data_IF_886427040671
#
_entry.id   IF_886427040671
#
_cell.length_a   1.000
_cell.length_b   1.000
_cell.length_c   1.000
_cell.angle_alpha   90.00
_cell.angle_beta   90.00
_cell.angle_gamma   90.00
#
_symmetry.space_group_name_H-M   'P 1'
#
loop_
_entity.id
_entity.type
_entity.pdbx_description
1 polymer ?
#
# COMPACT_ATOMS: atom_id res chain seq x y z
N UNK A 1 -59.26 18.96 28.34
CA UNK A 1 -58.89 20.53 28.48
C UNK A 1 -57.21 20.51 28.43
N UNK A 2 -56.78 20.75 27.32
CA UNK A 2 -55.42 21.35 26.93
C UNK A 2 -53.95 20.51 26.78
N UNK A 3 -53.71 20.03 25.57
CA UNK A 3 -52.65 19.78 24.65
C UNK A 3 -51.29 20.17 25.36
N UNK A 4 -50.22 19.53 25.09
CA UNK A 4 -48.64 19.44 25.62
C UNK A 4 -47.96 18.82 24.66
N UNK A 5 -47.93 18.40 23.51
CA UNK A 5 -46.78 18.04 22.20
C UNK A 5 -45.29 18.07 22.85
N UNK A 6 -44.09 17.41 22.83
CA UNK A 6 -42.69 17.68 22.63
C UNK A 6 -42.13 16.61 22.35
N UNK A 7 -41.80 17.06 20.86
CA UNK A 7 -40.75 16.96 19.94
C UNK A 7 -39.75 15.87 19.93
N UNK A 8 -39.38 15.01 18.81
CA UNK A 8 -38.78 14.33 17.86
C UNK A 8 -37.47 14.88 18.16
N UNK A 9 -36.27 13.81 18.62
CA UNK A 9 -35.24 13.57 18.61
C UNK A 9 -34.30 12.73 18.24
N UNK A 10 -34.75 12.24 16.66
CA UNK A 10 -34.01 11.04 15.98
C UNK A 10 -32.25 11.72 16.11
N UNK A 11 -31.49 10.98 17.26
CA UNK A 11 -29.91 11.01 17.07
C UNK A 11 -29.75 9.98 16.06
N UNK A 12 -30.07 10.59 15.02
CA UNK A 12 -29.13 10.12 13.95
C UNK A 12 -27.53 10.12 14.07
N UNK A 13 -26.94 8.55 14.56
CA UNK A 13 -25.89 9.00 14.70
C UNK A 13 -25.14 8.55 12.89
N UNK A 14 -24.46 9.67 13.23
CA UNK A 14 -23.63 10.06 11.40
C UNK A 14 -22.69 9.16 12.28
N UNK A 15 -22.03 7.77 11.17
CA UNK A 15 -21.48 7.48 11.15
C UNK A 15 -20.65 7.90 9.86
N UNK A 16 -19.42 8.75 10.83
CA UNK A 16 -18.39 9.36 10.38
C UNK A 16 -17.87 7.86 9.88
N UNK A 17 -18.15 7.20 8.79
CA UNK A 17 -17.24 6.44 8.12
C UNK A 17 -16.07 7.09 7.69
N UNK A 18 -14.34 6.74 8.58
CA UNK A 18 -13.45 7.35 8.42
C UNK A 18 -12.97 7.21 6.84
N UNK A 19 -13.14 8.03 5.66
CA UNK A 19 -12.63 7.88 4.54
C UNK A 19 -11.02 7.54 5.07
N UNK A 20 -10.89 6.40 4.75
CA UNK A 20 -9.39 5.95 4.23
C UNK A 20 -9.13 7.18 3.41
N UNK A 21 -8.81 7.95 3.89
CA UNK A 21 -7.98 9.02 2.80
C UNK A 21 -6.42 8.31 2.29
N UNK A 22 -6.84 7.84 1.21
CA UNK A 22 -5.75 7.46 0.02
C UNK A 22 -4.82 8.65 -0.14
N UNK A 23 -3.25 8.14 0.72
CA UNK A 23 -2.56 9.24 0.31
C UNK A 23 -2.43 9.08 -0.97
N UNK A 24 -2.26 10.46 -1.32
CA UNK A 24 -2.32 10.87 -2.77
C UNK A 24 -0.53 10.48 -2.99
N UNK A 25 -0.51 9.96 -4.07
CA UNK A 25 0.97 9.63 -4.37
C UNK A 25 1.99 11.05 -4.67
N UNK A 26 3.05 11.26 -3.82
CA UNK A 26 3.86 12.33 -4.15
C UNK A 26 4.76 11.83 -5.29
N UNK A 27 4.40 12.93 -6.48
CA UNK A 27 4.70 13.26 -7.50
C UNK A 27 6.61 13.23 -7.52
N UNK A 28 7.19 12.47 -6.99
CA UNK A 28 8.75 12.18 -6.51
C UNK A 28 9.68 11.64 -8.24
N UNK A 29 8.77 11.45 -9.12
CA UNK A 29 9.46 11.70 -10.42
C UNK A 29 10.29 12.39 -11.05
N UNK A 30 10.19 13.74 -10.43
CA UNK A 30 10.46 15.34 -10.54
C UNK A 30 12.18 15.63 -10.15
N UNK A 31 12.22 14.42 -8.92
CA UNK A 31 13.94 14.70 -8.61
C UNK A 31 14.53 13.55 -8.97
N UNK A 32 14.08 12.00 -9.08
CA UNK A 32 14.50 10.73 -9.26
C UNK A 32 13.71 10.48 -10.52
N UNK A 33 13.91 10.48 -11.77
CA UNK A 33 13.38 9.23 -13.27
C UNK A 33 13.22 7.91 -12.60
N UNK A 34 13.55 7.34 -11.50
CA UNK A 34 13.31 6.23 -10.97
C UNK A 34 12.28 5.97 -10.01
N UNK A 35 12.35 7.33 -9.08
CA UNK A 35 10.97 7.12 -8.16
C UNK A 35 9.82 6.86 -9.30
N UNK A 36 8.54 5.85 -8.91
CA UNK A 36 7.84 5.45 -9.07
C UNK A 36 6.45 6.35 -8.48
N UNK A 37 6.69 6.26 -7.20
CA UNK A 37 6.00 6.47 -6.02
C UNK A 37 6.94 6.78 -4.99
N UNK A 38 6.54 8.14 -3.68
CA UNK A 38 6.74 8.22 -2.74
C UNK A 38 5.46 8.52 -1.74
N UNK A 39 5.13 7.88 -1.02
CA UNK A 39 4.16 8.62 0.34
C UNK A 39 4.96 8.94 1.52
N UNK A 40 5.27 9.68 2.27
CA UNK A 40 5.98 10.40 3.15
C UNK A 40 4.96 9.91 4.57
N UNK A 41 3.84 9.28 4.64
CA UNK A 41 2.97 9.00 5.16
C UNK A 41 1.45 8.09 4.36
N UNK A 42 1.12 7.32 5.43
CA UNK A 42 -0.44 6.35 4.70
C UNK A 42 -0.33 5.02 5.05
N UNK A 43 -1.06 4.84 4.46
CA UNK A 43 -1.44 3.02 4.85
C UNK A 43 -1.00 2.36 3.79
N UNK A 44 -0.08 1.48 3.38
CA UNK A 44 1.00 1.04 2.18
C UNK A 44 0.81 -0.25 2.44
N UNK A 45 0.34 -1.27 1.28
CA UNK A 45 0.61 -2.81 1.61
C UNK A 45 2.13 -2.92 1.61
N UNK A 46 2.36 -4.02 2.08
CA UNK A 46 3.77 -4.94 2.18
C UNK A 46 3.22 -6.28 1.39
N UNK A 47 4.13 -6.46 0.25
CA UNK A 47 3.64 -7.09 -1.13
C UNK A 47 3.92 -9.08 0.31
N UNK A 48 3.78 -9.64 0.98
CA UNK A 48 4.35 -11.02 1.01
C UNK A 48 2.26 -11.90 1.23
N UNK A 49 2.45 -12.86 1.43
CA UNK A 49 1.16 -14.03 0.75
C UNK A 49 0.40 -13.94 1.58
N UNK A 50 0.29 -13.93 2.87
CA UNK A 50 -0.69 -13.53 3.41
C UNK A 50 -1.37 -11.96 3.79
N UNK A 51 -0.70 -11.31 2.22
CA UNK A 51 -0.63 -9.97 2.49
C UNK A 51 -1.31 -9.22 3.48
N UNK A 52 -0.16 -7.81 4.12
CA UNK A 52 -0.52 -7.12 5.16
C UNK A 52 -0.52 -5.61 4.90
N UNK A 53 -1.27 -5.11 5.61
CA UNK A 53 -1.56 -3.03 5.44
C UNK A 53 -0.78 -2.70 6.93
N UNK A 54 0.34 -1.97 6.55
CA UNK A 54 0.77 -1.66 7.46
C UNK A 54 1.14 0.43 7.65
N UNK A 55 1.48 1.18 8.29
CA UNK A 55 1.08 2.31 8.02
C UNK A 55 2.27 3.01 8.28
N UNK A 56 2.92 4.00 7.62
CA UNK A 56 4.30 4.57 7.67
C UNK A 56 4.78 5.07 6.41
N UNK A 57 6.07 5.21 6.21
CA UNK A 57 6.20 6.09 4.36
C UNK A 57 6.75 4.95 3.92
N UNK A 58 6.41 4.86 2.62
CA UNK A 58 6.45 3.89 1.56
C UNK A 58 7.11 4.56 0.16
N UNK A 59 8.40 4.08 -0.36
CA UNK A 59 9.57 4.50 -1.05
C UNK A 59 9.11 3.36 -2.63
N UNK A 60 8.82 3.63 -3.81
CA UNK A 60 9.10 2.63 -4.66
C UNK A 60 9.97 3.07 -5.77
N UNK A 61 10.47 2.62 -5.98
CA UNK A 61 12.05 2.38 -7.17
C UNK A 61 11.76 1.86 -8.86
N UNK A 62 12.19 1.89 -9.67
CA UNK A 62 11.62 1.03 -11.09
C UNK A 62 13.42 1.28 -11.43
N UNK A 63 13.97 0.05 -11.39
CA UNK A 63 15.27 0.06 -11.93
C UNK A 63 15.56 0.41 -13.97
N UNK A 64 15.07 1.49 -14.41
CA UNK A 64 14.95 2.22 -15.73
C UNK A 64 14.10 1.48 -16.09
N UNK A 65 14.49 0.79 -17.28
CA UNK A 65 13.09 0.36 -17.98
C UNK A 65 12.99 -1.02 -17.97
N UNK A 66 13.67 -1.58 -16.85
CA UNK A 66 13.93 -3.28 -16.67
C UNK A 66 12.59 -3.68 -16.18
N UNK A 67 11.31 -3.24 -16.24
CA UNK A 67 10.63 -3.83 -15.60
C UNK A 67 10.69 -4.25 -13.56
N UNK A 68 11.73 -4.29 -13.82
CA UNK A 68 12.45 -4.25 -11.94
C UNK A 68 12.17 -3.10 -11.03
N UNK A 69 11.59 -3.48 -10.09
CA UNK A 69 10.87 -2.14 -8.71
C UNK A 69 11.36 -2.56 -7.81
N UNK A 70 11.19 -1.67 -6.85
CA UNK A 70 12.28 -2.06 -5.05
C UNK A 70 10.85 -1.37 -4.27
N UNK A 71 10.44 -1.85 -3.54
CA UNK A 71 9.40 -1.05 -2.66
C UNK A 71 10.39 -0.91 -1.19
N UNK A 72 10.76 0.28 -0.61
CA UNK A 72 11.20 0.20 0.89
C UNK A 72 10.03 0.87 1.68
N UNK A 73 9.97 0.34 2.61
CA UNK A 73 9.11 0.83 3.86
C UNK A 73 9.44 0.46 4.87
N UNK A 74 8.87 1.69 5.55
CA UNK A 74 9.27 1.72 7.39
C UNK A 74 8.02 2.81 8.13
N UNK A 75 7.69 1.80 8.58
CA UNK A 75 6.24 2.08 9.67
C UNK A 75 6.16 0.93 10.65
N UNK A 76 4.95 0.97 10.90
CA UNK A 76 3.68 -0.09 11.81
C UNK A 76 2.96 -1.12 10.91
N UNK A 77 3.04 -2.03 11.13
CA UNK A 77 2.14 -3.26 11.06
C UNK A 77 1.28 -3.79 12.06
N UNK A 78 -0.21 -4.72 11.21
CA UNK A 78 -0.95 -5.40 12.65
C UNK A 78 -0.37 -6.41 13.18
N UNK A 79 0.86 -6.78 12.13
CA UNK A 79 1.63 -8.17 12.69
C UNK A 79 2.75 -8.30 13.47
N UNK A 80 3.01 -6.47 14.20
CA UNK A 80 4.35 -6.90 14.75
C UNK A 80 4.25 -5.24 15.86
N UNK A 81 4.93 -5.11 16.77
CA UNK A 81 5.00 -4.01 17.83
C UNK A 81 6.59 -3.54 17.20
N UNK A 82 6.27 -2.05 17.24
CA UNK A 82 7.33 -0.97 16.65
C UNK A 82 7.37 -1.36 15.21
N UNK A 83 8.29 -0.19 15.28
CA UNK A 83 8.95 0.12 13.42
C UNK A 83 9.51 -0.69 12.64
N UNK A 84 9.09 -1.40 11.81
CA UNK A 84 9.82 -2.36 11.13
C UNK A 84 9.71 -1.88 9.38
N UNK A 85 10.57 -1.97 8.90
CA UNK A 85 11.39 -2.33 7.50
C UNK A 85 10.79 -3.46 6.86
N UNK A 86 10.17 -2.58 5.76
CA UNK A 86 9.89 -4.03 4.69
C UNK A 86 11.09 -3.53 3.35
N UNK A 87 11.70 -4.42 2.60
CA UNK A 87 12.04 -4.56 1.59
C UNK A 87 11.54 -5.21 0.98
N UNK A 88 11.02 -5.40 -0.35
CA UNK A 88 10.58 -5.75 -1.47
C UNK A 88 11.17 -6.02 -3.05
N UNK A 89 11.22 -6.26 -3.81
CA UNK A 89 11.98 -6.47 -5.02
C UNK A 89 10.56 -7.43 -5.66
N UNK A 90 10.78 -6.91 -7.11
CA UNK A 90 9.19 -7.52 -7.69
C UNK A 90 9.77 -7.00 -9.72
N UNK A 91 9.60 -8.25 -9.98
CA UNK A 91 9.83 -8.63 -11.42
C UNK A 91 8.91 -9.32 -12.13
N UNK A 92 8.88 -8.98 -13.23
CA UNK A 92 7.90 -9.65 -14.45
C UNK A 92 7.84 -11.26 -14.30
N UNK A 93 6.95 -12.03 -14.48
CA UNK A 93 6.89 -13.21 -14.15
C UNK A 93 7.48 -13.95 -15.29
N UNK A 94 7.65 -13.63 -16.59
CA UNK A 94 8.03 -13.88 -17.64
C UNK A 94 8.94 -15.52 -18.33
N UNK A 95 9.82 -15.65 -16.83
CA UNK A 95 10.49 -16.56 -17.21
C UNK A 95 10.34 -17.50 -15.96
N UNK A 96 9.34 -17.28 -15.86
CA UNK A 96 8.74 -17.89 -14.08
C UNK A 96 9.38 -17.52 -12.75
N UNK A 97 8.87 -17.73 -11.51
CA UNK A 97 9.45 -17.14 -10.68
C UNK A 97 10.62 -18.24 -9.47
N UNK A 98 11.97 -16.87 -9.37
CA UNK A 98 12.34 -18.37 -8.91
C UNK A 98 12.08 -18.96 -7.05
N UNK A 99 12.92 -19.99 -6.61
CA UNK A 99 12.35 -20.50 -5.38
C UNK A 99 12.22 -19.54 -4.27
N UNK A 100 11.06 -19.62 -3.10
CA UNK A 100 10.67 -19.14 -2.46
C UNK A 100 10.65 -17.15 -2.80
N UNK A 101 10.09 -17.23 -3.83
CA UNK A 101 9.19 -15.96 -4.84
C UNK A 101 8.21 -16.25 -4.56
N UNK A 102 7.06 -15.52 -3.95
CA UNK A 102 5.82 -15.55 -4.70
C UNK A 102 5.36 -14.50 -5.90
N UNK A 103 4.40 -15.12 -6.92
CA UNK A 103 3.53 -15.18 -8.06
C UNK A 103 2.59 -14.32 -7.84
N UNK A 104 2.03 -12.76 -8.17
CA UNK A 104 1.43 -12.57 -8.12
C UNK A 104 0.68 -11.39 -9.42
N UNK A 105 -0.63 -11.67 -10.01
CA UNK A 105 -1.10 -11.18 -10.98
C UNK A 105 -1.88 -9.84 -10.98
N UNK A 106 -1.05 -8.53 -11.52
CA UNK A 106 -1.64 -7.21 -11.48
C UNK A 106 -2.69 -7.22 -12.42
N UNK A 107 -3.98 -6.98 -12.08
CA UNK A 107 -4.50 -6.26 -13.09
C UNK A 107 -4.87 -5.18 -13.32
N UNK A 108 -5.34 -4.27 -14.22
CA UNK A 108 -5.49 -2.96 -14.82
C UNK A 108 -6.60 -2.95 -13.60
N UNK A 109 -6.96 -1.66 -12.87
CA UNK A 109 -7.75 -0.98 -12.55
C UNK A 109 -8.37 -2.07 -11.22
N UNK A 110 -7.78 -2.59 -10.52
CA UNK A 110 -8.71 -3.01 -8.96
C UNK A 110 -8.73 -2.01 -8.49
N UNK A 111 -9.71 -1.07 -7.96
CA UNK A 111 -9.12 -0.15 -7.02
C UNK A 111 -9.04 -0.32 -5.27
N UNK A 112 -8.56 -1.73 -5.19
CA UNK A 112 -8.40 -2.43 -4.14
C UNK A 112 -7.03 -2.97 -4.21
N UNK A 113 -6.42 -2.39 -4.61
CA UNK A 113 -4.82 -2.97 -4.87
C UNK A 113 -3.85 -2.89 -3.52
N UNK A 114 -4.40 -3.68 -2.75
CA UNK A 114 -3.71 -4.39 -1.59
C UNK A 114 -2.11 -3.14 -1.42
N UNK A 115 -1.20 -3.64 -2.60
CA UNK A 115 0.15 -3.01 -2.62
C UNK A 115 0.35 -1.68 -3.49
N UNK A 116 -0.29 -1.00 -3.88
CA UNK A 116 -0.44 0.52 -4.13
C UNK A 116 -0.93 1.28 -5.59
N UNK A 117 -1.52 2.00 -6.10
CA UNK A 117 -1.67 2.56 -7.19
C UNK A 117 -0.67 2.79 -8.48
N UNK A 118 0.71 2.62 -8.03
CA UNK A 118 2.04 2.75 -9.19
C UNK A 118 2.00 1.48 -10.12
N UNK A 119 1.44 -0.03 -9.39
CA UNK A 119 1.46 -0.91 -10.53
C UNK A 119 0.31 -1.17 -11.37
N UNK A 120 -0.83 -0.20 -10.82
CA UNK A 120 -2.33 0.27 -11.72
C UNK A 120 -1.45 0.63 -13.47
N UNK A 121 -0.31 0.85 -13.42
CA UNK A 121 -0.57 1.86 -14.88
C UNK A 121 0.96 0.64 -15.18
N UNK A 122 1.36 -0.58 -14.80
CA UNK A 122 1.90 -1.49 -15.19
C UNK A 122 1.15 -3.06 -14.74
N UNK A 123 0.03 -3.64 -15.28
CA UNK A 123 -0.47 -4.90 -15.48
C UNK A 123 0.34 -5.60 -15.54
N UNK A 124 0.27 -6.78 -15.26
CA UNK A 124 0.89 -7.86 -15.52
C UNK A 124 1.29 -9.46 -14.14
N UNK A 125 1.78 -10.37 -14.43
CA UNK A 125 2.41 -11.34 -13.54
C UNK A 125 3.81 -10.88 -12.82
N UNK A 126 4.41 -10.75 -11.82
CA UNK A 126 5.24 -10.35 -10.87
C UNK A 126 5.84 -11.60 -9.96
N UNK A 127 7.00 -11.66 -9.77
CA UNK A 127 7.48 -12.86 -8.99
C UNK A 127 7.42 -11.83 -7.99
N UNK A 128 7.59 -11.63 -6.67
CA UNK A 128 7.93 -10.72 -5.68
C UNK A 128 9.06 -11.66 -4.32
N UNK A 129 9.63 -11.00 -3.78
CA UNK A 129 9.92 -11.14 -2.82
C UNK A 129 10.53 -10.01 -1.66
N UNK A 130 10.21 -10.46 -0.12
CA UNK A 130 9.92 -9.41 0.54
C UNK A 130 10.62 -9.79 1.86
N UNK A 131 12.11 -8.75 1.89
CA UNK A 131 12.52 -9.53 3.57
C UNK A 131 12.36 -8.10 4.46
N UNK A 132 11.60 -8.68 5.54
CA UNK A 132 11.24 -7.75 6.94
C UNK A 132 12.57 -7.50 7.40
N UNK A 133 13.08 -5.84 7.86
CA UNK A 133 14.19 -5.93 8.86
C UNK A 133 13.89 -4.80 9.87
N UNK A 134 14.18 -4.90 11.18
CA UNK A 134 14.23 -3.93 12.05
C UNK A 134 15.38 -3.29 12.03
N UNK A 135 14.85 -2.08 12.43
CA UNK A 135 16.19 -0.64 12.47
C UNK A 135 15.80 -0.14 13.87
N UNK A 136 17.47 -0.91 14.51
CA UNK A 136 17.73 -0.34 15.75
C UNK A 136 17.78 1.32 15.95
N UNK A 137 17.03 1.04 16.97
CA UNK A 137 17.05 2.91 17.36
C UNK A 137 18.72 3.03 17.81
#
# INVERSE_FOLDING_TARGET
MKILILVLALISLFLISPSVAEAVPFKAADKNPNVVAHYEEGVHGIPVQDSGYHEGEDLVTRAGKSGVFQQWFYGEGQDYEGDHGHHSVWKQSKDGCPPNWFEMTVTEKSGSNFWGDYLDLEPGDYCIHTNDFRVAK
#
